data_IF_723404722473
#
_entry.id   IF_723404722473
#
_cell.length_a   1.000
_cell.length_b   1.000
_cell.length_c   1.000
_cell.angle_alpha   90.00
_cell.angle_beta   90.00
_cell.angle_gamma   90.00
#
_symmetry.space_group_name_H-M   'P 1'
#
loop_
_entity.id
_entity.type
_entity.pdbx_description
1 polymer ?
#
# COMPACT_ATOMS: atom_id res chain seq x y z
N UNK A 1 -1.88 12.85 -19.78
CA UNK A 1 -2.75 12.91 -19.21
C UNK A 1 -4.13 12.30 -20.61
N UNK A 2 -4.03 13.65 -21.45
CA UNK A 2 -4.81 14.03 -22.37
C UNK A 2 -4.97 12.45 -23.47
N UNK A 3 -4.00 12.48 -23.84
CA UNK A 3 -3.94 11.25 -24.81
C UNK A 3 -4.47 9.73 -24.59
N UNK A 4 -4.61 10.07 -22.97
CA UNK A 4 -5.31 8.58 -22.12
C UNK A 4 -6.74 9.03 -22.44
N UNK A 5 -7.54 10.19 -22.02
CA UNK A 5 -8.65 10.41 -22.29
C UNK A 5 -8.99 10.58 -23.75
N UNK A 6 -8.16 10.60 -24.57
CA UNK A 6 -8.45 10.89 -26.22
C UNK A 6 -8.29 9.45 -26.76
N UNK A 7 -7.48 8.56 -26.54
CA UNK A 7 -8.30 7.28 -26.71
C UNK A 7 -9.26 6.22 -26.09
N UNK A 8 -9.62 6.83 -24.77
CA UNK A 8 -10.59 6.23 -24.51
C UNK A 8 -11.82 6.38 -24.65
N UNK A 9 -11.98 7.76 -25.61
CA UNK A 9 -13.44 8.30 -26.41
C UNK A 9 -13.15 7.46 -27.44
N UNK A 10 -11.85 7.22 -28.27
CA UNK A 10 -11.83 6.73 -29.47
C UNK A 10 -12.40 4.92 -29.41
N UNK A 11 -12.08 4.33 -28.63
CA UNK A 11 -12.15 2.98 -28.13
C UNK A 11 -13.39 2.63 -27.26
N UNK A 12 -14.33 3.68 -27.08
CA UNK A 12 -15.76 3.88 -26.01
C UNK A 12 -15.80 3.27 -24.48
N UNK A 13 -14.57 2.78 -24.13
CA UNK A 13 -15.11 3.23 -22.58
C UNK A 13 -16.05 4.18 -22.00
N UNK A 14 -16.25 3.45 -20.69
CA UNK A 14 -17.21 4.06 -19.85
C UNK A 14 -16.64 5.24 -19.02
N UNK A 15 -15.20 5.30 -18.76
CA UNK A 15 -14.46 6.18 -17.54
C UNK A 15 -13.04 6.09 -17.68
N UNK A 16 -12.56 7.45 -17.49
CA UNK A 16 -10.96 6.84 -16.89
C UNK A 16 -11.00 7.32 -15.89
N UNK A 17 -9.86 6.96 -14.60
CA UNK A 17 -9.72 7.23 -13.53
C UNK A 17 -8.31 7.53 -13.67
N UNK A 18 -7.72 8.47 -12.94
CA UNK A 18 -6.25 8.24 -12.15
C UNK A 18 -6.11 7.97 -10.93
N UNK A 19 -5.32 7.18 -10.63
CA UNK A 19 -4.57 6.92 -9.51
C UNK A 19 -3.47 7.03 -9.44
N UNK A 20 -2.97 7.91 -7.76
CA UNK A 20 -1.46 8.09 -7.45
C UNK A 20 -1.15 7.19 -7.64
N UNK A 21 0.29 6.78 -7.89
CA UNK A 21 1.14 5.59 -8.15
C UNK A 21 1.53 5.49 -6.31
N UNK A 22 2.19 4.52 -5.55
CA UNK A 22 3.01 4.00 -4.89
C UNK A 22 4.06 3.36 -5.54
N UNK A 23 5.26 4.14 -4.98
CA UNK A 23 6.34 3.73 -5.37
C UNK A 23 7.33 3.22 -4.01
N UNK A 24 8.10 2.80 -4.32
CA UNK A 24 8.89 1.90 -3.15
C UNK A 24 10.04 2.83 -2.97
N UNK A 25 10.85 3.21 -3.91
CA UNK A 25 11.87 4.54 -3.44
C UNK A 25 11.89 5.98 -3.73
N UNK A 26 10.75 6.16 -3.32
CA UNK A 26 10.04 7.30 -3.86
C UNK A 26 10.97 8.47 -3.21
N UNK A 27 11.29 8.47 -2.33
CA UNK A 27 12.41 9.07 -1.47
C UNK A 27 13.48 9.98 -2.71
N UNK A 28 14.20 9.13 -3.42
CA UNK A 28 15.17 9.84 -4.24
C UNK A 28 14.74 9.79 -5.40
N UNK A 29 13.65 8.76 -6.00
CA UNK A 29 13.16 8.39 -6.81
C UNK A 29 13.98 8.52 -8.44
N UNK A 30 15.24 6.86 -8.29
CA UNK A 30 16.26 7.00 -9.00
C UNK A 30 15.79 6.75 -10.27
N UNK A 31 14.30 6.23 -10.58
CA UNK A 31 13.29 5.70 -11.95
C UNK A 31 12.78 6.84 -12.44
N UNK A 32 12.86 7.94 -12.07
CA UNK A 32 11.81 8.93 -12.10
C UNK A 32 10.45 8.75 -12.39
N UNK A 33 10.07 7.89 -11.07
CA UNK A 33 8.80 7.36 -11.40
C UNK A 33 7.43 8.28 -11.18
N UNK A 34 7.84 9.00 -10.29
CA UNK A 34 6.89 10.40 -9.47
C UNK A 34 6.10 11.26 -10.96
N UNK A 35 5.25 11.60 -10.56
CA UNK A 35 4.64 12.67 -11.63
C UNK A 35 5.21 13.53 -11.47
N UNK A 36 5.66 14.38 -12.87
CA UNK A 36 5.85 15.80 -12.75
C UNK A 36 5.19 17.02 -12.21
N UNK A 37 3.56 16.49 -12.81
CA UNK A 37 2.19 17.38 -12.47
C UNK A 37 1.75 16.88 -11.11
N UNK A 38 2.12 17.83 -9.88
CA UNK A 38 1.45 17.66 -8.49
C UNK A 38 0.32 17.29 -8.15
N UNK A 39 -0.42 17.55 -8.95
CA UNK A 39 -2.19 17.24 -8.81
C UNK A 39 -1.93 15.69 -8.88
N UNK A 40 -1.35 14.60 -9.87
CA UNK A 40 -1.21 13.39 -9.96
C UNK A 40 -0.52 12.54 -9.19
N UNK A 41 0.90 13.40 -8.59
CA UNK A 41 2.08 12.84 -7.31
C UNK A 41 1.35 12.36 -6.11
N UNK A 42 1.61 11.58 -5.27
CA UNK A 42 1.29 11.23 -4.22
C UNK A 42 2.25 11.77 -3.11
N UNK A 43 3.63 12.43 -3.48
CA UNK A 43 4.92 13.03 -3.33
C UNK A 43 4.85 13.94 -3.38
N UNK A 44 5.48 14.94 -2.28
CA UNK A 44 6.13 16.11 -2.34
C UNK A 44 7.73 16.39 -1.79
N UNK A 45 8.18 16.88 -2.36
CA UNK A 45 9.84 17.33 -2.13
C UNK A 45 9.70 17.93 -0.54
N UNK A 46 10.50 18.13 0.12
CA UNK A 46 10.61 18.23 1.04
C UNK A 46 12.09 19.43 0.91
N UNK A 47 12.64 20.39 2.27
CA UNK A 47 13.29 21.44 1.96
C UNK A 47 14.54 20.77 1.44
N UNK A 48 15.04 19.55 1.29
CA UNK A 48 16.47 18.70 1.36
C UNK A 48 16.39 17.97 0.07
N UNK A 49 15.14 18.44 -0.69
CA UNK A 49 14.82 17.74 -2.23
C UNK A 49 13.95 16.05 -2.03
N UNK A 50 13.90 15.84 -0.90
CA UNK A 50 13.74 14.28 -0.86
C UNK A 50 12.39 14.19 -0.88
N UNK A 51 11.89 13.25 -1.79
CA UNK A 51 10.01 13.37 -2.03
C UNK A 51 9.73 12.00 -0.27
N UNK A 52 8.53 12.72 0.12
CA UNK A 52 7.84 12.55 1.28
C UNK A 52 6.25 12.23 0.83
N UNK A 53 5.72 11.55 1.31
CA UNK A 53 3.98 11.25 0.67
C UNK A 53 3.49 12.17 1.93
N UNK A 54 2.42 13.09 0.88
CA UNK A 54 1.55 13.76 0.82
C UNK A 54 0.20 13.34 1.71
N UNK A 55 -0.06 12.48 1.91
CA UNK A 55 -1.25 11.72 3.05
C UNK A 55 -0.68 11.67 4.23
N UNK A 56 -1.78 11.87 4.86
CA UNK A 56 -1.63 11.66 6.81
C UNK A 56 -2.05 10.40 6.74
N UNK A 57 -0.81 9.35 7.51
CA UNK A 57 -1.27 8.49 8.01
C UNK A 57 -1.80 8.18 9.34
N UNK A 58 -2.68 7.76 9.35
CA UNK A 58 -3.30 7.47 10.89
C UNK A 58 -3.24 6.23 11.15
N UNK A 59 -2.62 5.79 12.73
CA UNK A 59 -2.20 4.34 13.10
C UNK A 59 -3.84 3.72 13.38
N UNK A 60 -4.24 3.25 11.97
CA UNK A 60 -4.92 2.04 12.21
C UNK A 60 -5.37 2.02 10.80
N UNK A 61 -5.45 0.23 10.74
CA UNK A 61 -6.02 -0.45 9.19
C UNK A 61 -7.07 -1.02 8.90
N UNK A 62 -8.00 -0.55 7.95
CA UNK A 62 -9.30 -1.31 8.14
C UNK A 62 -8.86 -3.15 7.44
N UNK A 63 -7.91 -2.84 6.29
CA UNK A 63 -7.35 -4.01 5.97
C UNK A 63 -7.44 -5.50 7.35
N UNK A 64 -6.51 -4.88 8.09
CA UNK A 64 -6.00 -5.86 9.31
C UNK A 64 -7.25 -6.17 9.88
N UNK A 65 -8.34 -5.58 10.46
CA UNK A 65 -9.32 -6.21 11.14
C UNK A 65 -10.65 -7.00 9.94
N UNK A 66 -10.31 -6.79 8.90
CA UNK A 66 -11.45 -7.81 7.96
C UNK A 66 -10.90 -8.68 7.13
N UNK A 67 -9.51 -8.76 7.08
CA UNK A 67 -8.93 -9.56 5.75
C UNK A 67 -7.04 -9.86 5.98
N UNK A 68 -6.51 -10.90 5.36
CA UNK A 68 -5.46 -11.20 5.08
C UNK A 68 -5.01 -11.66 3.99
N UNK A 69 -3.66 -12.13 3.49
CA UNK A 69 -3.55 -12.81 2.12
C UNK A 69 -3.42 -13.87 2.16
N UNK A 70 -3.52 -15.06 1.83
CA UNK A 70 -2.46 -16.46 1.51
C UNK A 70 -1.82 -16.43 0.61
N UNK A 71 -0.42 -16.85 0.58
CA UNK A 71 0.55 -17.28 -0.92
C UNK A 71 -0.21 -18.54 -1.20
N UNK A 72 0.30 -18.86 -2.77
CA UNK A 72 0.11 -20.30 -3.29
C UNK A 72 0.91 -21.55 -2.30
N UNK A 73 1.68 -21.03 -1.21
CA UNK A 73 2.32 -21.78 -0.52
C UNK A 73 2.39 -21.96 0.84
N UNK A 74 0.84 -21.69 1.07
CA UNK A 74 0.27 -21.50 2.40
C UNK A 74 0.81 -20.71 3.42
N UNK A 75 1.90 -19.40 3.14
CA UNK A 75 2.00 -18.10 4.14
C UNK A 75 0.74 -17.50 4.25
N UNK A 76 0.95 -16.91 5.21
CA UNK A 76 -0.36 -16.03 5.95
C UNK A 76 0.59 -14.80 5.87
N UNK A 77 -0.07 -13.63 5.44
CA UNK A 77 0.85 -12.50 5.61
C UNK A 77 -0.28 -11.36 5.71
N UNK A 78 0.01 -10.51 6.50
CA UNK A 78 -0.74 -9.30 6.76
C UNK A 78 -1.86 -8.52 5.76
N UNK A 79 -1.61 -8.35 4.79
CA UNK A 79 -1.94 -7.49 3.21
C UNK A 79 -1.33 -7.42 2.39
N UNK A 80 -2.04 -7.27 0.95
CA UNK A 80 -1.29 -7.27 -0.38
C UNK A 80 0.05 -6.24 -0.47
N UNK A 81 0.08 -5.51 0.78
CA UNK A 81 1.21 -5.15 0.77
C UNK A 81 2.32 -5.59 0.96
N UNK A 82 2.05 -6.74 1.18
CA UNK A 82 3.59 -7.57 1.39
C UNK A 82 3.97 -8.44 0.40
N UNK A 83 4.24 -7.90 -0.74
CA UNK A 83 4.10 -8.23 -1.93
C UNK A 83 5.71 -9.48 -2.20
N UNK A 84 5.93 -9.17 -0.91
CA UNK A 84 7.42 -10.57 -0.42
C UNK A 84 7.03 -11.34 0.19
N UNK A 85 6.18 -11.07 0.98
CA UNK A 85 5.58 -12.20 2.19
C UNK A 85 6.61 -12.25 2.92
N UNK A 86 7.10 -10.71 3.85
CA UNK A 86 8.10 -10.73 4.74
C UNK A 86 7.91 -10.78 5.87
N UNK A 87 6.29 -10.34 5.67
CA UNK A 87 5.85 -10.05 7.16
C UNK A 87 4.81 -11.35 7.58
N UNK A 88 5.29 -12.83 7.83
CA UNK A 88 4.83 -14.32 7.83
C UNK A 88 4.25 -14.12 9.24
N UNK A 89 2.43 -14.68 9.27
CA UNK A 89 1.88 -14.39 10.47
C UNK A 89 1.29 -16.02 11.06
N UNK A 90 1.68 -16.71 9.37
CA UNK A 90 1.85 -18.28 10.04
C UNK A 90 1.73 -18.98 8.52
N UNK A 91 1.79 -20.26 8.86
CA UNK A 91 1.68 -21.54 7.57
C UNK A 91 0.56 -22.38 7.85
N UNK A 92 -0.15 -22.32 6.82
CA UNK A 92 -1.33 -23.33 6.81
C UNK A 92 -0.79 -24.64 6.25
N UNK A 93 0.45 -25.51 5.91
CA UNK A 93 1.20 -26.40 6.32
C UNK A 93 0.73 -26.93 7.33
N UNK A 94 1.10 -26.08 8.56
CA UNK A 94 1.52 -26.75 9.94
C UNK A 94 0.58 -25.89 10.91
N UNK A 95 -0.27 -24.98 10.41
CA UNK A 95 -1.25 -24.69 11.23
C UNK A 95 -2.37 -24.70 10.49
N UNK A 96 -3.55 -24.42 11.39
CA UNK A 96 -4.76 -24.42 11.47
C UNK A 96 -5.53 -22.56 11.06
N UNK A 97 -5.66 -21.70 10.22
CA UNK A 97 -6.09 -20.56 10.02
C UNK A 97 -6.82 -19.84 11.03
N UNK A 98 -7.14 -20.65 11.76
CA UNK A 98 -8.40 -19.89 12.99
C UNK A 98 -6.99 -20.48 14.72
N UNK A 99 -5.94 -21.39 14.22
CA UNK A 99 -4.70 -20.91 15.16
C UNK A 99 -3.41 -20.12 14.55
N UNK A 100 -3.50 -19.88 12.96
CA UNK A 100 -2.70 -18.23 12.74
C UNK A 100 -3.64 -17.31 13.26
N UNK A 101 -4.41 -16.77 13.30
CA UNK A 101 -5.18 -15.59 13.60
C UNK A 101 -5.12 -15.49 14.75
N UNK A 102 -5.21 -16.31 15.90
CA UNK A 102 -4.99 -15.95 17.14
C UNK A 102 -3.16 -16.41 17.87
N UNK A 103 -2.60 -16.36 16.65
CA UNK A 103 -1.12 -16.88 17.66
C UNK A 103 -0.53 -15.29 17.48
N UNK A 104 0.78 -15.16 18.31
CA UNK A 104 1.16 -14.29 18.76
C UNK A 104 2.09 -13.16 18.11
N UNK A 105 2.47 -14.04 16.77
CA UNK A 105 3.01 -12.89 15.45
C UNK A 105 1.54 -12.70 14.72
N UNK A 106 0.74 -12.64 14.78
CA UNK A 106 -0.37 -11.83 14.41
C UNK A 106 -1.10 -10.74 15.46
N UNK A 107 -1.39 -11.11 16.84
CA UNK A 107 -1.19 -10.29 17.42
C UNK A 107 -0.27 -9.10 17.69
N UNK A 108 1.06 -9.45 17.90
CA UNK A 108 2.00 -8.01 17.52
C UNK A 108 2.11 -7.40 16.44
N UNK A 109 1.38 -7.96 15.47
CA UNK A 109 1.80 -7.25 14.17
C UNK A 109 0.47 -6.21 14.07
N UNK A 110 -0.73 -6.79 14.76
CA UNK A 110 -1.67 -5.62 15.02
C UNK A 110 -1.68 -4.70 16.14
N UNK A 111 -0.44 -4.79 17.16
CA UNK A 111 -0.33 -4.14 18.21
C UNK A 111 0.71 -2.99 17.53
N UNK A 112 1.59 -3.68 16.66
CA UNK A 112 2.72 -2.57 16.51
C UNK A 112 2.08 -1.60 15.34
N UNK A 113 0.60 -2.13 14.54
CA UNK A 113 0.42 -1.32 13.30
C UNK A 113 -0.55 0.01 14.39
N UNK A 114 -1.14 -0.26 15.52
CA UNK A 114 -1.95 0.60 15.86
C UNK A 114 -1.02 1.29 16.94
N UNK A 115 0.20 1.16 17.04
CA UNK A 115 1.04 1.87 17.86
C UNK A 115 1.96 3.04 16.79
N UNK A 116 2.45 2.56 15.70
CA UNK A 116 2.60 3.31 14.54
C UNK A 116 3.26 2.43 13.35
N UNK A 117 1.87 2.99 12.65
CA UNK A 117 1.88 2.52 11.31
C UNK A 117 3.56 2.83 10.36
N UNK A 118 3.84 4.42 10.53
CA UNK A 118 5.32 4.56 9.84
C UNK A 118 6.35 3.81 10.41
N UNK A 119 6.47 2.66 11.58
CA UNK A 119 7.45 1.50 11.50
C UNK A 119 7.72 0.37 10.99
N UNK A 120 6.20 0.48 10.27
CA UNK A 120 6.25 -0.78 9.64
C UNK A 120 6.52 -0.51 7.99
N UNK A 121 7.28 -1.05 7.33
CA UNK A 121 7.92 -0.82 6.04
C UNK A 121 6.62 -1.16 5.06
N UNK A 122 5.87 -1.97 4.97
CA UNK A 122 4.88 -1.58 4.25
C UNK A 122 3.84 -1.29 4.65
N UNK A 123 3.46 -0.72 5.76
CA UNK A 123 2.36 0.27 6.02
C UNK A 123 2.57 1.76 5.73
N UNK A 124 3.97 2.08 6.03
CA UNK A 124 4.68 3.61 6.22
C UNK A 124 4.34 4.34 4.87
N UNK A 125 4.01 3.47 4.06
CA UNK A 125 3.97 4.13 2.44
C UNK A 125 2.22 3.58 1.81
N UNK A 126 1.66 2.98 2.85
CA UNK A 126 0.19 2.57 2.65
C UNK A 126 -0.63 3.47 1.98
N UNK A 127 -1.39 3.16 1.22
CA UNK A 127 -2.58 4.05 0.92
C UNK A 127 -3.81 3.60 1.32
N UNK A 128 -4.23 2.51 2.36
CA UNK A 128 -5.08 2.10 3.14
C UNK A 128 -5.82 3.44 3.90
N UNK A 129 -6.91 3.91 3.68
CA UNK A 129 -7.52 5.31 4.38
C UNK A 129 -7.26 6.53 3.75
N UNK A 130 -6.40 6.42 2.82
CA UNK A 130 -6.22 7.62 1.71
C UNK A 130 -6.73 7.74 0.68
N UNK A 131 -6.98 8.98 0.17
CA UNK A 131 -7.91 9.43 -1.03
C UNK A 131 -6.17 9.22 -2.31
N UNK A 132 -6.75 8.55 -3.00
CA UNK A 132 -5.46 8.22 -4.16
C UNK A 132 -6.40 8.24 -5.66
N UNK A 133 -7.20 8.66 -5.84
CA UNK A 133 -7.84 9.30 -6.89
C UNK A 133 -8.19 10.82 -6.92
N UNK A 134 -7.93 10.81 -8.89
CA UNK A 134 -7.72 12.33 -9.13
C UNK A 134 -8.33 12.36 -10.30
N UNK A 135 -9.30 13.85 -10.32
CA UNK A 135 -10.04 13.81 -11.78
C UNK A 135 -9.20 15.14 -12.19
#
# INVERSE_FOLDING_TARGET
VEDIKRLAKEIGVDEVRFKTAQIYDYATDPNQLIPTTDKFSRYKKDATGNYIPKNKLANRCWKMQHANVITWDGLVVPCCFDKDALHQLGNLKNQSFKEVWNNDNYKQFRSELLKSRKNIDICANCSEGASVWKD
#
